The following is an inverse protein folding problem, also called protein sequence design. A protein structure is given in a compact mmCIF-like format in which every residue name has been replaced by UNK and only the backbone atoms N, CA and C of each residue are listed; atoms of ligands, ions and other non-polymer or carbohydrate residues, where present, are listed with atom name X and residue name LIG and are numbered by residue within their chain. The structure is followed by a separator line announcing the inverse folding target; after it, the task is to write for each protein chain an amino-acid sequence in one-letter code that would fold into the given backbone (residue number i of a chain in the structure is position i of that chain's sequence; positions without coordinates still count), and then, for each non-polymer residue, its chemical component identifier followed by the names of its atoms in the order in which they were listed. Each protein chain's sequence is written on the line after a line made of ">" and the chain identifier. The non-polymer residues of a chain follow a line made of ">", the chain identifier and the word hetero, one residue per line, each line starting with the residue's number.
data_IF_107134937133
#
_entry.id   IF_107134937133
#
_cell.length_a   1.000
_cell.length_b   1.000
_cell.length_c   1.000
_cell.angle_alpha   90.00
_cell.angle_beta   90.00
_cell.angle_gamma   90.00
#
_symmetry.space_group_name_H-M   'P 1'
#
loop_
_entity.id
_entity.type
_entity.pdbx_description
1 polymer ?
#
# COMPACT_ATOMS: atom_id res chain seq x y z
N UNK A 1 0.85 8.28 14.48
CA UNK A 1 0.89 7.27 13.10
C UNK A 1 0.73 7.73 11.99
N UNK A 2 2.07 8.56 10.98
CA UNK A 2 2.18 8.80 10.23
C UNK A 2 1.76 8.43 8.60
N UNK A 3 0.92 7.68 8.75
CA UNK A 3 1.29 6.86 6.86
C UNK A 3 -0.38 5.64 7.55
N UNK A 4 -1.20 6.42 8.00
CA UNK A 4 -1.95 4.91 8.83
C UNK A 4 -3.16 4.73 7.38
N UNK A 5 -3.60 5.40 6.55
CA UNK A 5 -4.58 4.97 5.52
C UNK A 5 -3.43 4.34 4.26
N UNK A 6 -2.75 5.04 4.08
CA UNK A 6 -1.81 4.80 2.89
C UNK A 6 -0.88 3.64 2.65
N UNK A 7 -1.41 2.22 3.90
CA UNK A 7 0.01 1.38 4.05
C UNK A 7 -0.92 0.13 5.06
N UNK A 8 -0.44 -1.07 4.87
CA UNK A 8 -1.05 -2.11 5.16
C UNK A 8 -0.11 -1.75 6.22
N UNK A 9 0.68 -0.98 7.04
CA UNK A 9 0.87 -1.11 8.61
C UNK A 9 0.01 -0.11 9.25
N UNK A 10 -0.65 0.76 8.41
CA UNK A 10 -1.50 2.28 8.96
C UNK A 10 -2.80 1.72 9.51
N UNK A 11 -3.30 0.90 9.71
CA UNK A 11 -4.52 1.04 10.62
C UNK A 11 -4.84 0.07 11.14
N UNK A 12 -5.79 -0.12 12.38
CA UNK A 12 -6.29 -1.54 12.80
C UNK A 12 -6.45 -2.47 12.38
N UNK A 13 -7.31 -2.25 11.42
CA UNK A 13 -7.92 -3.79 10.28
C UNK A 13 -6.48 -4.19 9.73
N UNK A 14 -5.96 -3.43 9.17
CA UNK A 14 -4.83 -3.84 8.37
C UNK A 14 -3.46 -4.53 8.97
N UNK A 15 -3.17 -4.09 10.50
CA UNK A 15 -2.19 -4.48 11.18
C UNK A 15 -2.67 -6.27 11.52
N UNK A 16 -4.36 -6.00 11.67
CA UNK A 16 -5.15 -7.56 11.96
C UNK A 16 -4.73 -8.61 11.08
N UNK A 17 -5.32 -7.98 9.93
CA UNK A 17 -5.07 -9.01 8.51
C UNK A 17 -3.21 -9.38 8.51
N UNK A 18 -2.38 -8.27 8.91
CA UNK A 18 -1.19 -8.85 9.08
C UNK A 18 -0.67 -9.66 10.11
N UNK A 19 -1.35 -9.76 11.15
CA UNK A 19 -0.59 -10.39 12.03
C UNK A 19 -1.69 -12.24 11.60
N UNK A 20 -2.62 -12.27 11.57
CA UNK A 20 -2.76 -13.55 11.02
C UNK A 20 -2.76 -14.15 9.80
N UNK A 21 -1.53 -13.16 8.52
CA UNK A 21 -0.26 -13.74 7.90
C UNK A 21 0.75 -14.21 8.29
N UNK A 22 1.23 -13.18 9.36
CA UNK A 22 2.19 -13.64 10.20
C UNK A 22 2.28 -14.76 10.58
N UNK A 23 1.03 -15.03 11.64
CA UNK A 23 0.93 -16.77 12.15
C UNK A 23 0.67 -18.09 11.41
N UNK A 24 0.09 -17.40 10.25
CA UNK A 24 -0.09 -18.39 8.84
C UNK A 24 1.42 -18.72 8.47
N UNK A 25 2.46 -18.22 8.31
CA UNK A 25 3.79 -18.02 7.61
C UNK A 25 3.55 -17.58 6.42
N UNK A 26 2.93 -16.84 6.30
CA UNK A 26 2.57 -16.01 5.13
C UNK A 26 3.70 -15.01 4.87
N UNK A 27 4.55 -14.83 4.15
CA UNK A 27 5.26 -13.93 3.59
C UNK A 27 4.72 -12.70 3.00
N UNK A 28 4.92 -11.43 4.26
CA UNK A 28 3.95 -10.03 4.23
C UNK A 28 5.56 -8.91 3.39
N UNK A 29 5.08 -8.06 2.44
CA UNK A 29 6.21 -7.35 1.70
C UNK A 29 6.60 -6.85 2.78
N UNK A 30 8.03 -5.33 3.01
CA UNK A 30 8.46 -4.88 3.58
C UNK A 30 7.90 -3.44 3.79
N UNK A 31 7.85 -3.01 4.73
CA UNK A 31 7.05 -1.59 4.53
C UNK A 31 7.23 -0.60 3.29
N UNK A 32 8.77 -0.72 3.30
CA UNK A 32 9.63 0.10 2.04
C UNK A 32 9.17 -0.53 0.61
N UNK A 33 9.06 -1.51 0.75
CA UNK A 33 8.76 -3.06 -0.56
C UNK A 33 7.14 -2.43 -0.96
N UNK A 34 6.26 -2.46 -0.12
CA UNK A 34 5.28 -1.74 -0.31
C UNK A 34 4.97 -0.77 -0.63
N UNK A 35 5.73 0.16 -0.31
CA UNK A 35 5.52 2.20 -0.52
C UNK A 35 6.14 1.99 -2.26
N UNK A 36 7.09 1.30 -2.67
CA UNK A 36 7.83 1.84 -3.90
C UNK A 36 6.74 0.86 -4.87
N UNK A 37 6.35 -0.39 -4.65
CA UNK A 37 5.33 -1.21 -5.46
C UNK A 37 4.21 -0.27 -5.88
N UNK A 38 3.21 0.42 -4.02
CA UNK A 38 2.36 1.32 -4.76
C UNK A 38 2.09 2.34 -5.61
N UNK A 39 3.67 3.02 -4.76
CA UNK A 39 4.08 4.43 -5.86
C UNK A 39 4.23 4.02 -6.88
N UNK A 40 5.21 2.96 -7.55
CA UNK A 40 5.43 3.15 -8.92
C UNK A 40 4.22 2.21 -9.58
N UNK A 41 3.10 2.16 -9.21
CA UNK A 41 1.93 1.82 -10.15
C UNK A 41 0.79 3.02 -9.79
N UNK A 42 0.74 3.65 -8.61
CA UNK A 42 -0.32 4.37 -8.65
C UNK A 42 -0.15 5.25 -8.77
N UNK A 43 1.00 6.39 -8.77
CA UNK A 43 1.67 7.51 -9.86
C UNK A 43 1.96 7.79 -10.94
N UNK A 44 2.23 6.54 -11.97
CA UNK A 44 1.96 6.51 -13.17
C UNK A 44 0.31 6.46 -13.76
N UNK A 45 -0.18 5.68 -13.29
CA UNK A 45 -1.74 5.84 -13.50
C UNK A 45 -2.65 7.00 -12.87
N UNK A 46 -1.69 7.54 -12.01
CA UNK A 46 -2.65 8.99 -11.78
C UNK A 46 -2.11 10.00 -12.52
N UNK A 47 -0.82 10.08 -13.20
CA UNK A 47 -0.01 11.08 -14.35
C UNK A 47 -1.02 10.23 -15.69
N UNK A 48 -1.25 9.30 -15.61
CA UNK A 48 -1.91 9.04 -17.08
C UNK A 48 -3.61 9.44 -17.19
N UNK A 49 -4.33 8.89 -15.95
CA UNK A 49 -5.75 9.20 -15.67
C UNK A 49 -5.97 11.21 -15.85
N UNK A 50 -5.00 11.91 -15.07
CA UNK A 50 -5.15 13.10 -15.41
C UNK A 50 -4.37 13.97 -16.68
N UNK A 51 -4.06 13.18 -17.20
CA UNK A 51 -3.35 13.74 -18.31
C UNK A 51 -5.05 14.15 -19.69
N UNK A 52 -5.26 12.39 -19.70
CA UNK A 52 -6.32 11.81 -20.62
C UNK A 52 -7.94 12.38 -20.30
N UNK A 53 -7.84 13.10 -18.71
CA UNK A 53 -9.63 13.29 -18.33
C UNK A 53 -9.66 14.93 -17.50
N UNK A 54 -8.29 15.36 -17.09
CA UNK A 54 -8.33 16.24 -16.61
C UNK A 54 -7.72 17.82 -17.17
N UNK A 55 -7.08 17.49 -18.28
CA UNK A 55 -6.48 18.20 -19.17
C UNK A 55 -7.83 18.74 -20.48
#
# INVERSE_FOLDING_TARGET
>A
VFMGANTYIGNAPNFMVKSICEHRKIRMPSFFGYMLYSGGILLPLFFVYTFLFLR
#
